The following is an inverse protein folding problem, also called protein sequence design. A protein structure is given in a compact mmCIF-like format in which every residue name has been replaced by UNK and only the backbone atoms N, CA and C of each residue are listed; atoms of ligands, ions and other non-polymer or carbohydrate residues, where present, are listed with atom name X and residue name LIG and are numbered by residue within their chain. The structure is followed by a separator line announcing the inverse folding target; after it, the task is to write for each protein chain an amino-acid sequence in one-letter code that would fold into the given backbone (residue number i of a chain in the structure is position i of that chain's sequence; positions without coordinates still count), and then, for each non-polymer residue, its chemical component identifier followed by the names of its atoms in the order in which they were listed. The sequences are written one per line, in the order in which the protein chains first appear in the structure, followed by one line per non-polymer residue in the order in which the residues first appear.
data_IF_623246028622
#
_entry.id   IF_623246028622
#
_cell.length_a   1.000
_cell.length_b   1.000
_cell.length_c   1.000
_cell.angle_alpha   90.00
_cell.angle_beta   90.00
_cell.angle_gamma   90.00
#
_symmetry.space_group_name_H-M   'P 1'
#
loop_
_entity.id
_entity.type
_entity.pdbx_description
1 polymer ?
#
# COMPACT_ATOMS: atom_id res chain seq x y z
N UNK A 1 -43.36 -11.64 -4.45
CA UNK A 1 -42.52 -10.44 -5.20
C UNK A 1 -41.50 -11.08 -5.56
N UNK A 2 -40.83 -11.70 -6.62
CA UNK A 2 -39.44 -12.01 -6.83
C UNK A 2 -38.57 -10.79 -7.99
N UNK A 3 -37.31 -10.45 -7.15
CA UNK A 3 -36.47 -9.59 -7.18
C UNK A 3 -36.17 -9.64 -8.46
N UNK A 4 -36.01 -8.69 -9.59
CA UNK A 4 -35.43 -8.84 -10.64
C UNK A 4 -33.75 -9.63 -11.18
N UNK A 5 -34.00 -10.56 -11.87
CA UNK A 5 -32.18 -11.39 -11.50
C UNK A 5 -31.71 -10.37 -11.84
N UNK A 6 -31.36 -9.34 -12.76
CA UNK A 6 -30.47 -8.07 -12.98
C UNK A 6 -29.88 -7.61 -11.76
N UNK A 7 -30.88 -7.17 -10.80
CA UNK A 7 -30.19 -6.66 -9.37
C UNK A 7 -29.34 -7.18 -8.57
N UNK A 8 -29.88 -8.78 -8.95
CA UNK A 8 -29.23 -9.67 -8.22
C UNK A 8 -27.37 -9.73 -8.40
N UNK A 9 -27.36 -9.87 -10.28
CA UNK A 9 -26.53 -10.03 -10.82
C UNK A 9 -25.49 -8.35 -10.28
N UNK A 10 -25.97 -7.48 -10.50
CA UNK A 10 -25.12 -6.23 -10.08
C UNK A 10 -24.64 -6.00 -8.75
N UNK A 11 -25.69 -6.34 -7.42
CA UNK A 11 -25.49 -6.82 -6.31
C UNK A 11 -23.90 -7.67 -6.10
N UNK A 12 -24.51 -8.82 -6.21
CA UNK A 12 -23.50 -9.57 -6.55
C UNK A 12 -21.70 -8.96 -6.97
N UNK A 13 -21.41 -8.55 -8.07
CA UNK A 13 -20.83 -7.98 -8.88
C UNK A 13 -19.91 -7.12 -7.70
N UNK A 14 -21.01 -6.25 -7.19
CA UNK A 14 -20.13 -5.25 -6.29
C UNK A 14 -20.00 -6.10 -4.92
N UNK A 15 -20.57 -7.04 -4.39
CA UNK A 15 -19.78 -7.31 -3.43
C UNK A 15 -18.96 -8.12 -3.54
N UNK A 16 -18.81 -8.70 -4.57
CA UNK A 16 -17.65 -9.55 -4.75
C UNK A 16 -16.04 -8.35 -5.08
N UNK A 17 -16.46 -7.39 -5.86
CA UNK A 17 -15.39 -6.06 -5.62
C UNK A 17 -15.06 -5.65 -4.14
N UNK A 18 -16.04 -5.39 -3.69
CA UNK A 18 -15.57 -4.80 -2.23
C UNK A 18 -14.73 -6.05 -1.41
N UNK A 19 -15.69 -7.37 -1.68
CA UNK A 19 -14.35 -8.28 -0.31
C UNK A 19 -13.30 -8.62 -0.88
N UNK A 20 -13.25 -8.53 -2.50
CA UNK A 20 -11.56 -8.48 -3.25
C UNK A 20 -10.64 -7.54 -2.90
N UNK A 21 -10.89 -5.93 -2.54
CA UNK A 21 -10.69 -4.87 -2.10
C UNK A 21 -10.34 -5.24 -1.06
N UNK A 22 -10.99 -4.97 0.26
CA UNK A 22 -10.83 -5.63 1.17
C UNK A 22 -9.63 -6.68 1.74
N UNK A 23 -9.62 -7.89 1.04
CA UNK A 23 -8.44 -8.82 0.93
C UNK A 23 -7.37 -8.66 0.74
N UNK A 24 -7.65 -7.56 -0.07
CA UNK A 24 -6.22 -6.71 -0.61
C UNK A 24 -5.49 -5.69 -0.04
N UNK A 25 -6.37 -5.30 0.67
CA UNK A 25 -6.05 -4.05 1.41
C UNK A 25 -5.79 -4.58 3.14
N UNK A 26 -5.74 -5.59 3.57
CA UNK A 26 -5.59 -6.60 4.61
C UNK A 26 -4.29 -7.20 4.31
N UNK A 27 -4.29 -7.61 2.93
CA UNK A 27 -2.64 -8.28 2.90
C UNK A 27 -1.48 -7.36 2.79
N UNK A 28 -2.06 -5.96 2.46
CA UNK A 28 -0.76 -4.52 2.63
C UNK A 28 -1.09 -4.44 3.68
N UNK A 29 -1.90 -4.22 4.63
CA UNK A 29 -2.19 -3.97 5.81
C UNK A 29 -0.97 -4.68 6.89
N UNK A 30 -0.35 -5.84 6.46
CA UNK A 30 0.24 -6.76 7.32
C UNK A 30 2.00 -5.63 6.87
N UNK A 31 2.27 -5.09 6.07
CA UNK A 31 3.14 -4.83 5.24
C UNK A 31 3.09 -3.27 5.50
N UNK A 32 2.43 -2.40 5.94
CA UNK A 32 1.97 -1.24 5.63
C UNK A 32 3.13 -0.62 6.83
N UNK A 33 3.91 0.34 6.83
CA UNK A 33 4.74 1.11 7.87
C UNK A 33 4.23 2.57 7.91
N UNK A 34 3.63 3.05 9.24
CA UNK A 34 3.04 4.41 9.55
C UNK A 34 3.86 5.04 10.23
N UNK A 35 4.64 5.81 9.02
CA UNK A 35 6.31 7.19 9.44
C UNK A 35 5.50 8.45 10.07
N UNK A 36 4.42 8.36 9.97
CA UNK A 36 3.56 9.96 11.00
C UNK A 36 3.86 11.30 10.31
N UNK A 37 4.23 12.19 11.05
CA UNK A 37 5.21 13.11 10.39
C UNK A 37 6.40 13.30 10.02
N UNK A 38 7.03 12.47 10.18
CA UNK A 38 7.92 11.98 8.86
C UNK A 38 7.99 12.13 7.62
N UNK A 39 6.68 11.48 7.02
CA UNK A 39 5.89 11.44 6.24
C UNK A 39 7.13 12.34 4.72
N UNK A 40 7.02 14.06 5.22
CA UNK A 40 6.93 14.60 4.51
C UNK A 40 8.81 14.99 4.64
N UNK A 41 9.09 14.83 5.29
CA UNK A 41 10.68 14.33 5.43
C UNK A 41 11.05 13.04 4.47
N UNK A 42 10.80 12.05 4.91
CA UNK A 42 10.90 10.74 3.75
C UNK A 42 11.13 11.06 2.39
N UNK A 43 9.22 12.06 1.99
CA UNK A 43 9.32 12.52 0.66
C UNK A 43 10.55 12.78 0.07
N UNK A 44 10.85 14.19 0.80
CA UNK A 44 11.55 15.61 0.78
C UNK A 44 12.91 14.22 0.33
N UNK A 45 13.61 13.77 1.09
CA UNK A 45 14.52 12.62 0.92
C UNK A 45 14.63 12.03 -0.70
N UNK A 46 13.44 10.85 -0.38
CA UNK A 46 13.34 10.12 -1.84
C UNK A 46 13.43 11.30 -3.28
N UNK A 47 12.72 12.33 -3.36
CA UNK A 47 12.80 13.31 -4.25
C UNK A 47 14.14 13.65 -4.64
N UNK A 48 15.11 14.48 -3.28
CA UNK A 48 16.44 14.78 -3.17
C UNK A 48 16.98 13.61 -3.98
N UNK A 49 17.21 12.56 -3.46
CA UNK A 49 17.94 11.34 -4.03
C UNK A 49 17.87 10.48 -5.29
N UNK A 50 16.14 11.38 -5.57
CA UNK A 50 15.95 10.70 -7.28
C UNK A 50 15.25 9.11 -7.12
N UNK A 51 15.28 8.58 -5.94
CA UNK A 51 14.36 7.21 -5.83
C UNK A 51 13.05 7.82 -6.57
N UNK A 52 12.65 6.61 -7.33
CA UNK A 52 11.22 6.53 -7.85
C UNK A 52 9.67 5.93 -6.76
N UNK A 53 10.59 5.23 -5.81
CA UNK A 53 9.58 4.37 -5.43
C UNK A 53 10.01 4.40 -3.40
N UNK A 54 9.25 4.06 -2.80
CA UNK A 54 9.51 4.53 -1.38
C UNK A 54 10.68 3.18 -0.96
N UNK A 55 10.11 1.96 -1.43
CA UNK A 55 10.81 0.54 -1.11
C UNK A 55 12.48 0.73 -1.40
N UNK A 56 12.95 1.42 -2.82
CA UNK A 56 13.91 1.98 -3.19
C UNK A 56 15.09 2.93 -2.10
N UNK A 57 14.03 3.98 -1.65
CA UNK A 57 14.89 5.09 -0.79
C UNK A 57 14.98 4.07 0.54
N UNK A 58 14.05 3.00 0.86
CA UNK A 58 13.81 2.31 2.55
C UNK A 58 15.21 1.22 2.52
N UNK A 59 15.72 0.62 0.76
CA UNK A 59 16.37 -0.42 0.93
C UNK A 59 17.87 0.33 0.87
N UNK A 60 17.89 1.82 0.21
CA UNK A 60 19.01 2.05 0.15
C UNK A 60 19.82 2.45 1.73
N UNK A 61 18.61 3.18 2.79
CA UNK A 61 18.76 3.51 3.71
C UNK A 61 19.74 2.16 4.97
N UNK A 62 18.95 0.99 4.99
CA UNK A 62 19.13 0.25 5.43
C UNK A 62 20.64 -0.34 5.09
N UNK A 63 21.03 -0.53 4.04
CA UNK A 63 22.29 -0.84 3.12
C UNK A 63 23.49 0.17 3.78
N UNK A 64 23.00 1.32 3.75
CA UNK A 64 23.92 2.26 3.86
C UNK A 64 24.11 2.49 5.51
N UNK A 65 23.01 2.07 6.46
CA UNK A 65 23.14 1.69 7.99
C UNK A 65 23.56 0.39 8.17
N UNK A 66 23.60 -0.71 7.39
CA UNK A 66 24.41 -1.75 7.86
C UNK A 66 25.72 -1.96 7.57
N UNK A 67 26.43 -1.02 6.26
CA UNK A 67 27.96 -1.02 5.91
C UNK A 67 28.68 -0.02 7.33
N UNK A 68 27.99 0.37 7.93
CA UNK A 68 28.64 1.57 8.40
C UNK A 68 28.92 0.78 10.26
N UNK A 69 28.34 0.01 10.08
CA UNK A 69 28.48 -1.56 10.99
C UNK A 69 29.46 -2.71 10.96
N UNK A 70 30.00 -3.01 9.94
CA UNK A 70 31.04 -3.94 10.04
C UNK A 70 32.74 -3.01 9.77
#
# INVERSE_FOLDING_TARGET
MRCPRSLCYHFHYHCDITSKKKELDRARDKTRINIGAAFERWKALRDLKGFKIDAELATFLLDSTFLVLL
#
